data_IF_931788413217
#
_entry.id   IF_931788413217
#
_cell.length_a   1.000
_cell.length_b   1.000
_cell.length_c   1.000
_cell.angle_alpha   90.00
_cell.angle_beta   90.00
_cell.angle_gamma   90.00
#
_symmetry.space_group_name_H-M   'P 1'
#
loop_
_entity.id
_entity.type
_entity.pdbx_description
1 polymer ?
#
# COMPACT_ATOMS: atom_id res chain seq x y z
N UNK A 1 12.94 -27.23 -23.14
CA UNK A 1 13.06 -25.53 -22.96
C UNK A 1 13.91 -24.84 -21.59
N UNK A 2 15.02 -24.59 -21.86
CA UNK A 2 15.55 -23.48 -20.56
C UNK A 2 14.91 -22.34 -20.82
N UNK A 3 13.92 -22.21 -20.01
CA UNK A 3 13.44 -20.71 -19.42
C UNK A 3 14.93 -19.78 -19.38
N UNK A 4 15.42 -19.17 -20.05
CA UNK A 4 16.44 -17.83 -19.67
C UNK A 4 15.94 -16.98 -18.51
N UNK A 5 16.19 -17.53 -17.23
CA UNK A 5 15.60 -16.59 -16.53
C UNK A 5 16.62 -15.57 -16.50
N UNK A 6 15.73 -14.24 -16.69
CA UNK A 6 16.53 -12.97 -16.94
C UNK A 6 17.08 -12.66 -16.32
N UNK A 7 18.11 -11.33 -16.35
CA UNK A 7 19.21 -10.74 -15.13
C UNK A 7 18.72 -10.22 -14.09
N UNK A 8 16.90 -9.93 -14.13
CA UNK A 8 16.13 -9.67 -12.99
C UNK A 8 15.69 -10.64 -11.83
N UNK A 9 16.20 -11.73 -12.43
CA UNK A 9 16.37 -13.04 -10.77
C UNK A 9 17.03 -13.11 -10.60
N UNK A 10 18.01 -13.16 -11.24
CA UNK A 10 19.70 -12.96 -10.22
C UNK A 10 19.97 -11.71 -9.61
N UNK A 11 19.32 -10.12 -9.93
CA UNK A 11 19.60 -8.87 -8.65
C UNK A 11 18.27 -9.23 -7.76
N UNK A 12 17.03 -9.75 -7.50
CA UNK A 12 16.64 -10.01 -6.75
C UNK A 12 17.05 -10.96 -5.60
N UNK A 13 18.30 -11.88 -5.60
CA UNK A 13 18.97 -12.10 -4.44
C UNK A 13 20.12 -11.69 -3.72
N UNK A 14 20.19 -10.41 -4.52
CA UNK A 14 21.60 -9.63 -4.27
C UNK A 14 21.51 -8.88 -2.83
N UNK A 15 22.12 -9.33 -1.41
CA UNK A 15 21.81 -8.59 -0.57
C UNK A 15 21.74 -7.04 -0.68
N UNK A 16 20.94 -6.04 -0.35
CA UNK A 16 21.07 -4.72 0.11
C UNK A 16 22.47 -4.41 0.53
N UNK A 17 22.94 -2.96 0.22
CA UNK A 17 24.02 -2.65 0.16
C UNK A 17 23.84 -1.06 0.32
N UNK A 18 23.31 -0.70 1.46
CA UNK A 18 23.05 0.57 1.96
C UNK A 18 24.16 1.55 2.34
N UNK A 19 25.40 0.75 2.74
CA UNK A 19 26.71 1.26 3.00
C UNK A 19 26.96 2.36 1.84
N UNK A 20 27.13 1.17 0.68
CA UNK A 20 27.28 2.25 -1.05
C UNK A 20 26.82 3.37 -1.26
N UNK A 21 25.26 3.16 -0.35
CA UNK A 21 24.45 4.95 -0.97
C UNK A 21 24.41 5.78 0.04
N UNK A 22 24.91 5.45 1.25
CA UNK A 22 25.61 6.57 2.35
C UNK A 22 26.99 7.36 1.78
N UNK A 23 27.49 6.09 1.10
CA UNK A 23 29.28 6.75 0.82
C UNK A 23 29.09 7.40 -0.43
N UNK A 24 27.84 7.53 -1.32
CA UNK A 24 27.33 8.24 -2.10
C UNK A 24 27.07 9.19 -2.13
N UNK A 25 26.16 9.85 -0.85
CA UNK A 25 25.72 11.11 -0.25
C UNK A 25 26.83 11.45 -0.18
N UNK A 26 27.74 11.05 1.05
CA UNK A 26 28.72 11.88 1.74
C UNK A 26 29.54 12.39 0.36
N UNK A 27 30.11 11.43 -0.70
CA UNK A 27 31.00 12.17 -1.46
C UNK A 27 30.56 13.20 -2.24
N UNK A 28 28.77 13.07 -2.96
CA UNK A 28 27.94 14.19 -3.54
C UNK A 28 26.93 14.74 -2.67
N UNK A 29 27.57 15.81 -1.64
CA UNK A 29 26.17 16.10 -0.85
C UNK A 29 25.07 17.29 -1.20
N UNK A 30 25.27 17.54 -2.38
CA UNK A 30 24.20 18.55 -3.25
C UNK A 30 23.44 17.43 -4.10
N UNK A 31 23.56 16.30 -4.28
CA UNK A 31 22.69 15.50 -5.07
C UNK A 31 22.02 15.23 -3.80
N UNK A 32 20.34 15.10 -4.50
CA UNK A 32 19.46 14.55 -3.52
C UNK A 32 19.63 13.31 -4.10
N UNK A 33 19.72 12.34 -2.86
CA UNK A 33 19.59 10.96 -2.92
C UNK A 33 18.49 10.05 -2.29
N UNK A 34 17.75 9.03 -3.21
CA UNK A 34 16.54 8.38 -2.34
C UNK A 34 16.80 7.33 -2.24
N UNK A 35 16.77 6.82 -1.08
CA UNK A 35 17.26 5.34 -0.71
C UNK A 35 15.67 4.23 -1.16
N UNK A 36 16.24 3.03 -2.03
CA UNK A 36 15.03 2.04 -2.35
C UNK A 36 15.58 0.67 -1.68
N UNK A 37 14.63 -0.42 -1.18
CA UNK A 37 14.93 -1.32 -0.97
C UNK A 37 14.17 -1.68 0.48
N UNK A 38 13.89 -2.73 0.85
CA UNK A 38 13.43 -3.26 1.60
C UNK A 38 13.27 -2.81 3.04
N UNK A 39 12.40 -1.80 2.94
CA UNK A 39 12.18 -0.65 4.40
C UNK A 39 10.75 -0.82 4.49
N UNK A 40 10.30 -1.75 5.84
CA UNK A 40 9.25 -1.79 5.81
C UNK A 40 8.70 -1.42 7.07
N UNK A 41 9.27 -0.82 7.92
CA UNK A 41 8.99 -0.33 9.11
C UNK A 41 9.67 1.33 9.74
N UNK A 42 8.90 1.83 10.51
CA UNK A 42 9.08 3.36 10.23
C UNK A 42 10.10 3.42 11.30
N UNK A 43 11.03 2.85 11.99
CA UNK A 43 11.57 3.06 12.60
C UNK A 43 13.21 2.95 11.57
N UNK A 44 13.20 2.17 10.73
CA UNK A 44 13.97 1.92 9.42
C UNK A 44 13.67 3.22 8.50
N UNK A 45 12.36 3.73 8.34
CA UNK A 45 12.28 5.00 7.40
C UNK A 45 13.01 6.14 8.63
N UNK A 46 12.95 6.47 9.54
CA UNK A 46 13.56 7.30 10.36
C UNK A 46 15.09 6.87 10.37
N UNK A 47 15.45 6.26 11.05
CA UNK A 47 17.27 5.68 10.37
C UNK A 47 17.53 5.84 8.93
N UNK A 48 17.09 5.71 7.87
CA UNK A 48 17.82 6.46 6.86
C UNK A 48 17.30 7.37 6.43
N UNK A 49 16.71 8.15 6.58
CA UNK A 49 16.18 9.47 6.44
C UNK A 49 17.66 10.05 7.41
N UNK A 50 18.29 9.92 8.15
CA UNK A 50 19.61 10.34 8.78
C UNK A 50 20.36 10.08 7.98
N UNK A 51 20.67 9.46 6.86
CA UNK A 51 21.65 9.41 5.48
C UNK A 51 21.20 10.07 4.39
N UNK A 52 20.14 10.25 4.15
CA UNK A 52 19.77 10.41 2.82
C UNK A 52 18.83 11.29 2.84
N UNK A 53 18.37 11.92 1.27
CA UNK A 53 17.29 12.57 1.31
C UNK A 53 15.76 12.44 1.76
N UNK A 54 15.83 11.11 1.23
CA UNK A 54 14.44 10.79 0.93
C UNK A 54 14.32 9.13 0.66
N UNK A 55 13.34 8.13 1.21
CA UNK A 55 12.72 6.71 1.18
C UNK A 55 12.01 6.57 0.38
N UNK A 56 12.19 5.44 -0.69
CA UNK A 56 11.01 5.15 -1.41
C UNK A 56 10.75 3.63 -0.82
N UNK A 57 9.03 4.05 -0.43
CA UNK A 57 8.35 2.93 -0.38
C UNK A 57 7.27 2.17 -1.25
N UNK A 58 8.16 0.86 -2.04
CA UNK A 58 7.33 0.52 -2.83
C UNK A 58 6.07 -0.59 -2.70
N UNK A 59 6.21 -1.57 -2.20
CA UNK A 59 5.80 -2.88 -1.73
C UNK A 59 4.97 -2.78 -0.55
N UNK A 60 5.85 -1.86 0.60
CA UNK A 60 5.32 -1.70 1.99
C UNK A 60 4.12 -1.06 1.61
N UNK A 61 3.99 -0.14 0.96
CA UNK A 61 2.94 0.93 0.47
C UNK A 61 1.60 0.10 -0.26
N UNK A 62 2.24 -0.47 -1.24
CA UNK A 62 0.74 -1.15 -2.16
C UNK A 62 0.56 -2.31 -1.31
N UNK A 63 0.92 -3.16 -0.27
CA UNK A 63 0.38 -4.04 0.40
C UNK A 63 -0.44 -3.35 1.86
N UNK A 64 -0.14 -2.10 2.11
CA UNK A 64 -0.38 -1.40 3.21
C UNK A 64 -0.68 0.11 2.98
N UNK A 65 -1.38 0.25 2.57
CA UNK A 65 -1.72 1.71 2.34
C UNK A 65 -1.95 2.75 3.75
N UNK A 66 -2.16 1.91 4.82
CA UNK A 66 -2.58 2.77 6.48
C UNK A 66 -1.02 3.22 6.83
N UNK A 67 0.06 2.91 6.17
CA UNK A 67 0.94 2.99 6.67
C UNK A 67 1.81 4.14 5.88
N UNK A 68 1.12 4.47 5.24
CA UNK A 68 1.32 6.25 4.91
C UNK A 68 0.92 7.17 6.19
N UNK A 69 -0.09 6.81 6.76
CA UNK A 69 -0.95 7.57 7.64
C UNK A 69 0.31 7.77 9.33
N UNK A 70 0.86 6.72 9.06
CA UNK A 70 2.00 6.43 10.26
C UNK A 70 2.76 7.07 10.25
N UNK A 71 3.53 7.65 8.69
CA UNK A 71 4.74 8.47 7.92
C UNK A 71 4.49 9.59 8.11
N UNK A 72 3.08 10.42 7.78
CA UNK A 72 2.18 11.62 8.34
C UNK A 72 2.60 11.93 9.63
N UNK A 73 2.34 10.99 10.28
CA UNK A 73 2.50 11.46 11.75
C UNK A 73 3.79 11.79 12.38
N UNK A 74 4.46 10.72 11.98
CA UNK A 74 5.39 9.87 12.67
C UNK A 74 7.19 10.66 12.24
N UNK A 75 6.81 11.07 10.97
CA UNK A 75 8.11 11.52 9.82
C UNK A 75 7.79 12.71 9.66
N UNK A 76 6.45 13.57 9.09
CA UNK A 76 6.05 14.77 9.00
C UNK A 76 5.00 15.56 10.15
N UNK A 77 5.01 15.26 11.10
CA UNK A 77 4.38 15.46 12.64
C UNK A 77 3.05 16.12 12.07
N UNK A 78 2.58 15.30 11.04
CA UNK A 78 1.34 15.88 10.41
C UNK A 78 0.56 15.14 11.46
N UNK A 79 -0.65 15.73 12.31
CA UNK A 79 -2.11 15.36 12.38
C UNK A 79 -2.89 15.35 12.08
N UNK A 80 -2.78 14.83 10.51
CA UNK A 80 -3.74 14.67 9.22
C UNK A 80 -5.05 13.64 10.71
N UNK A 81 -6.11 13.99 11.03
CA UNK A 81 -7.53 13.64 11.07
C UNK A 81 -7.97 12.71 9.32
N UNK A 82 -7.06 12.25 8.85
CA UNK A 82 -7.23 11.43 7.78
C UNK A 82 -7.54 9.90 8.39
N UNK A 83 -8.57 9.67 8.28
CA UNK A 83 -9.26 8.53 8.92
C UNK A 83 -9.28 7.40 8.11
N UNK A 84 -8.80 6.30 7.99
CA UNK A 84 -8.19 5.30 7.02
C UNK A 84 -9.65 5.10 6.58
N UNK A 85 -10.99 4.81 7.14
CA UNK A 85 -12.18 4.78 7.21
C UNK A 85 -12.44 5.46 5.62
N UNK A 86 -12.42 7.27 6.05
CA UNK A 86 -12.48 7.62 4.94
C UNK A 86 -11.83 7.56 3.36
N UNK A 87 -10.78 7.10 3.67
CA UNK A 87 -10.00 6.58 2.32
C UNK A 87 -10.58 5.44 1.56
N UNK A 88 -10.60 4.76 2.61
CA UNK A 88 -11.78 3.60 2.31
C UNK A 88 -12.73 3.68 1.38
N UNK A 89 -13.87 5.08 1.78
CA UNK A 89 -14.67 4.99 1.50
C UNK A 89 -14.31 6.08 -0.02
N UNK A 90 -13.57 6.77 -0.11
CA UNK A 90 -13.33 7.94 -1.26
C UNK A 90 -12.74 6.49 -2.51
N UNK A 91 -12.15 5.91 -1.93
CA UNK A 91 -11.68 4.83 -2.84
C UNK A 91 -12.56 3.75 -3.42
N UNK A 92 -13.97 3.00 -3.13
CA UNK A 92 -14.67 3.15 -3.65
C UNK A 92 -15.96 3.92 -4.16
N UNK A 93 -16.07 4.85 -3.57
CA UNK A 93 -16.55 5.52 -4.23
C UNK A 93 -15.39 5.65 -6.08
N UNK A 94 -14.94 5.86 -6.00
CA UNK A 94 -14.23 6.09 -7.18
C UNK A 94 -13.94 4.71 -7.83
N UNK A 95 -14.52 3.63 -7.30
CA UNK A 95 -14.28 2.27 -8.23
C UNK A 95 -15.65 2.39 -8.97
N UNK A 96 -16.75 3.25 -8.45
CA UNK A 96 -18.17 3.02 -8.94
C UNK A 96 -18.24 4.22 -10.13
N UNK A 97 -16.61 5.51 -10.07
CA UNK A 97 -16.86 5.91 -11.19
C UNK A 97 -16.31 4.74 -12.74
N UNK A 98 -15.68 3.79 -11.96
CA UNK A 98 -14.96 3.50 -13.35
C UNK A 98 -15.67 2.92 -14.42
N UNK A 99 -15.87 3.08 -16.12
CA UNK A 99 -16.59 2.39 -16.87
C UNK A 99 -16.25 1.44 -17.25
N UNK A 100 -14.69 0.93 -17.28
CA UNK A 100 -14.30 -0.28 -18.12
C UNK A 100 -13.67 -1.67 -17.39
N UNK A 101 -14.26 -2.49 -17.42
CA UNK A 101 -14.19 -3.68 -16.52
C UNK A 101 -12.74 -4.25 -16.36
N UNK A 102 -11.80 -3.65 -17.07
CA UNK A 102 -10.37 -4.18 -16.46
C UNK A 102 -10.15 -3.09 -15.40
N UNK A 103 -10.35 -2.40 -15.54
CA UNK A 103 -10.19 -1.14 -14.47
C UNK A 103 -10.90 -1.18 -13.24
N UNK A 104 -11.59 -1.47 -13.24
CA UNK A 104 -12.69 -1.95 -11.73
C UNK A 104 -12.01 -3.18 -11.73
N UNK A 105 -11.66 -4.68 -12.28
CA UNK A 105 -11.37 -5.38 -11.58
C UNK A 105 -9.56 -5.30 -10.94
N UNK A 106 -8.85 -4.23 -11.56
CA UNK A 106 -7.85 -4.16 -11.57
C UNK A 106 -7.75 -3.41 -10.27
N UNK A 107 -8.84 -2.20 -9.93
CA UNK A 107 -9.28 -1.81 -8.75
C UNK A 107 -10.00 -2.60 -7.69
N UNK A 108 -10.66 -3.56 -7.73
CA UNK A 108 -10.93 -4.29 -6.52
C UNK A 108 -10.09 -5.19 -6.28
N UNK A 109 -9.64 -5.78 -7.38
CA UNK A 109 -8.29 -6.53 -7.00
C UNK A 109 -6.60 -5.97 -5.66
N UNK A 110 -7.04 -4.21 -5.85
CA UNK A 110 -6.10 -3.64 -5.08
C UNK A 110 -6.87 -3.40 -3.67
N UNK A 111 -8.57 -2.99 -3.68
CA UNK A 111 -8.99 -2.94 -2.43
C UNK A 111 -9.17 -4.37 -1.69
N UNK A 112 -9.13 -5.80 -2.35
CA UNK A 112 -8.78 -6.94 -1.63
C UNK A 112 -7.46 -6.94 -1.05
N UNK A 113 -6.66 -6.49 -1.58
CA UNK A 113 -5.06 -6.42 -0.83
C UNK A 113 -4.86 -5.39 0.63
N UNK A 114 -5.67 -4.57 0.36
CA UNK A 114 -6.19 -3.52 1.79
C UNK A 114 -6.54 -4.27 2.76
N UNK A 115 -8.16 -4.90 2.03
CA UNK A 115 -8.84 -5.42 3.22
C UNK A 115 -9.12 -6.65 3.45
N UNK A 116 -7.75 -7.45 3.19
CA UNK A 116 -6.90 -8.51 3.58
C UNK A 116 -6.37 -8.48 5.13
N UNK A 117 -5.76 -7.69 5.46
CA UNK A 117 -5.53 -7.34 6.54
C UNK A 117 -6.13 -6.80 8.18
N UNK A 118 -7.97 -6.97 7.40
CA UNK A 118 -8.82 -6.54 8.23
C UNK A 118 -9.25 -7.58 8.56
N UNK A 119 -9.82 -7.65 10.20
CA UNK A 119 -10.46 -8.68 10.91
C UNK A 119 -12.07 -8.78 10.44
N UNK A 120 -12.60 -9.39 10.33
CA UNK A 120 -13.69 -10.02 9.85
C UNK A 120 -14.39 -9.55 8.39
N UNK A 121 -13.85 -9.31 7.33
CA UNK A 121 -13.71 -9.13 6.17
C UNK A 121 -13.88 -10.26 5.16
N UNK A 122 -13.99 -11.58 5.70
CA UNK A 122 -14.28 -12.81 4.73
C UNK A 122 -15.43 -12.43 4.10
N UNK A 123 -16.32 -12.36 4.39
CA UNK A 123 -17.17 -12.50 3.55
C UNK A 123 -17.29 -11.26 2.65
N UNK A 124 -17.20 -9.84 2.58
CA UNK A 124 -17.30 -8.88 1.92
C UNK A 124 -15.91 -9.61 0.75
N UNK A 125 -14.68 -9.92 1.58
CA UNK A 125 -13.88 -10.67 0.39
C UNK A 125 -14.67 -11.90 -0.75
N UNK A 126 -15.32 -12.33 -0.06
CA UNK A 126 -15.61 -13.46 -0.81
C UNK A 126 -16.53 -12.97 -2.16
N UNK A 127 -17.32 -12.07 -2.09
CA UNK A 127 -18.22 -11.23 -2.77
C UNK A 127 -17.84 -9.99 -3.96
N UNK A 128 -16.65 -9.79 -3.44
CA UNK A 128 -15.61 -9.05 -4.37
C UNK A 128 -14.88 -9.94 -5.23
N UNK A 129 -14.57 -10.83 -4.46
CA UNK A 129 -13.52 -12.10 -5.95
C UNK A 129 -14.82 -12.49 -6.70
N UNK A 130 -16.11 -12.87 -6.15
CA UNK A 130 -16.91 -13.45 -7.34
C UNK A 130 -17.51 -11.91 -8.22
N UNK A 131 -17.49 -11.07 -8.17
CA UNK A 131 -17.57 -9.97 -9.09
C UNK A 131 -16.60 -9.96 -9.71
N UNK A 132 -15.41 -9.85 -9.61
CA UNK A 132 -14.29 -9.83 -10.74
C UNK A 132 -14.39 -11.40 -11.63
N UNK A 133 -15.18 -12.48 -11.45
CA UNK A 133 -15.41 -13.58 -11.65
C UNK A 133 -16.34 -13.78 -12.74
N UNK A 134 -17.30 -12.72 -11.86
CA UNK A 134 -18.99 -13.23 -12.59
C UNK A 134 -18.98 -11.62 -12.26
N UNK A 135 -19.39 -10.72 -13.36
CA UNK A 135 -20.14 -9.69 -13.18
C UNK A 135 -21.71 -9.43 -12.97
N UNK A 136 -22.31 -10.45 -12.10
CA UNK A 136 -23.50 -10.69 -11.83
C UNK A 136 -23.95 -9.85 -9.79
N UNK A 137 -22.82 -9.41 -9.47
CA UNK A 137 -22.97 -8.65 -8.06
C UNK A 137 -22.58 -7.22 -8.45
N UNK A 138 -23.80 -7.09 -7.73
CA UNK A 138 -23.85 -5.47 -7.85
C UNK A 138 -22.33 -4.81 -6.50
N UNK A 139 -21.61 -3.89 -7.14
CA UNK A 139 -20.50 -3.51 -6.52
C UNK A 139 -20.90 -2.95 -5.38
N UNK A 140 -22.23 -1.64 -5.50
CA UNK A 140 -22.68 -0.71 -4.71
C UNK A 140 -23.13 -1.46 -3.61
N UNK A 141 -23.56 -2.48 -3.55
CA UNK A 141 -24.21 -3.25 -2.70
C UNK A 141 -23.58 -4.00 -1.68
N UNK A 142 -22.19 -4.74 -2.01
CA UNK A 142 -20.91 -5.02 -1.43
C UNK A 142 -20.81 -3.40 -0.70
N UNK A 143 -20.30 -2.40 -1.44
CA UNK A 143 -19.16 -1.25 -0.71
C UNK A 143 -20.19 -0.54 0.14
N UNK A 144 -21.76 -0.70 0.46
CA UNK A 144 -22.79 -0.17 1.24
C UNK A 144 -22.68 -1.26 2.81
N UNK A 145 -23.03 -2.08 2.48
CA UNK A 145 -22.33 -3.18 3.31
C UNK A 145 -21.27 -3.18 3.93
N UNK A 146 -19.70 -2.77 3.35
CA UNK A 146 -18.79 -2.47 3.83
C UNK A 146 -18.66 -0.88 4.97
N UNK A 147 -19.18 -0.24 3.89
CA UNK A 147 -19.23 1.17 4.63
C UNK A 147 -20.15 0.82 6.52
N UNK A 148 -21.09 0.00 6.06
CA UNK A 148 -21.66 -0.06 7.93
C UNK A 148 -20.92 -0.58 8.38
N UNK A 149 -19.67 -1.89 7.88
CA UNK A 149 -18.80 -2.71 8.92
C UNK A 149 -17.53 -1.37 9.44
N UNK A 150 -17.08 -0.74 8.23
CA UNK A 150 -16.10 0.69 8.99
C UNK A 150 -17.05 1.24 9.17
N UNK A 151 -18.05 2.10 9.71
CA UNK A 151 -18.34 3.35 10.88
C UNK A 151 -18.64 2.16 11.86
N UNK A 152 -19.01 1.22 12.03
CA UNK A 152 -19.22 0.87 13.46
C UNK A 152 -17.73 0.05 14.13
N UNK A 153 -16.87 0.02 13.61
CA UNK A 153 -15.69 -0.62 13.65
C UNK A 153 -14.54 0.91 13.94
N UNK A 154 -15.21 1.79 13.29
CA UNK A 154 -14.00 2.88 13.54
C UNK A 154 -13.32 3.32 15.17
N UNK A 155 -14.20 2.67 16.06
CA UNK A 155 -13.37 2.72 17.06
C UNK A 155 -12.62 1.42 17.40
N UNK A 156 -11.96 0.85 16.82
CA UNK A 156 -11.19 -0.71 16.72
C UNK A 156 -9.86 0.20 16.34
N UNK A 157 -9.37 0.75 17.17
CA UNK A 157 -7.73 0.67 16.90
C UNK A 157 -6.88 -0.06 16.00
N UNK A 158 -6.60 0.09 15.19
CA UNK A 158 -5.25 -0.67 14.06
C UNK A 158 -4.23 -0.71 15.32
N UNK A 159 -4.13 -2.15 15.68
CA UNK A 159 -2.79 -2.33 16.60
C UNK A 159 -2.04 -2.90 15.15
#
# INVERSE_FOLDING_TARGET
ASKSRGLGDVYKRQPLNYDLVYKMKDRFPNLKIIINGGIEEIENVKKQLNFVDGVMLGRKIYSDPAFLLQIDKEVYGNNTNLEFSKGMQNYMAYILTLKNKKDVNRAVTHLLQIIRKLSHTKEIRRRLLDNVKNTSIDLEDVFNCFKEDLDQKAHLQIH
#
